data_IF_999623541368
#
_entry.id   IF_999623541368
#
_cell.length_a   1.000
_cell.length_b   1.000
_cell.length_c   1.000
_cell.angle_alpha   90.00
_cell.angle_beta   90.00
_cell.angle_gamma   90.00
#
_symmetry.space_group_name_H-M   'P 1'
#
loop_
_entity.id
_entity.type
_entity.pdbx_description
1 polymer ?
#
# COMPACT_ATOMS: atom_id res chain seq x y z
N UNK A 1 4.99 6.12 19.09
CA UNK A 1 5.09 6.26 17.82
C UNK A 1 4.53 5.61 17.18
N UNK A 2 4.24 5.74 15.31
CA UNK A 2 3.50 4.86 14.34
C UNK A 2 4.61 5.35 13.88
N UNK A 3 5.53 3.92 13.33
CA UNK A 3 6.92 4.28 12.46
C UNK A 3 6.35 3.83 10.89
N UNK A 4 5.98 2.52 11.25
CA UNK A 4 5.27 2.08 9.71
C UNK A 4 3.98 1.28 9.62
N UNK A 5 2.68 1.13 8.35
CA UNK A 5 1.37 0.80 8.56
C UNK A 5 1.43 0.08 7.46
N UNK A 6 0.93 -0.76 7.08
CA UNK A 6 0.77 -2.15 6.38
C UNK A 6 -0.54 -1.78 5.61
N UNK A 7 -0.93 -1.70 4.13
CA UNK A 7 -2.10 -1.09 3.63
C UNK A 7 -2.04 -1.84 2.62
N UNK A 8 -3.28 -2.15 2.09
CA UNK A 8 -3.49 -3.16 0.61
C UNK A 8 -3.08 -1.89 -0.63
N UNK A 9 -3.21 -2.14 -1.84
CA UNK A 9 -2.94 -1.21 -2.66
C UNK A 9 -4.18 -0.65 -3.64
N UNK A 10 -5.01 -0.46 -2.52
CA UNK A 10 -5.88 0.78 -3.01
C UNK A 10 -5.57 2.08 -2.95
N UNK A 11 -5.99 2.77 -4.00
CA UNK A 11 -5.63 4.45 -4.25
C UNK A 11 -6.11 5.12 -3.11
N UNK A 12 -7.44 4.91 -2.29
CA UNK A 12 -7.78 5.69 -1.25
C UNK A 12 -6.83 5.22 -0.22
N UNK A 13 -5.92 4.25 -0.27
CA UNK A 13 -4.35 4.29 0.83
C UNK A 13 -3.71 5.23 0.47
N UNK A 14 -3.55 6.02 -1.21
CA UNK A 14 -2.26 6.80 -1.42
C UNK A 14 -2.51 8.05 -0.20
N UNK A 15 -3.81 9.19 -0.30
CA UNK A 15 -4.66 9.63 0.57
C UNK A 15 -4.43 9.83 1.96
N UNK A 16 -4.74 8.50 2.36
CA UNK A 16 -4.65 7.88 3.57
C UNK A 16 -3.20 8.58 4.42
N UNK A 17 -2.61 7.83 3.63
CA UNK A 17 -0.87 7.41 3.92
C UNK A 17 -0.48 8.97 3.76
N UNK A 18 -0.81 9.83 2.63
CA UNK A 18 0.10 11.22 2.90
C UNK A 18 -1.01 12.03 3.88
N UNK A 19 -2.12 11.97 4.61
CA UNK A 19 -2.38 12.61 5.60
C UNK A 19 -2.27 12.08 6.86
N UNK A 20 -1.84 10.78 6.95
CA UNK A 20 -1.13 10.55 7.83
C UNK A 20 0.17 11.19 8.24
N UNK A 21 0.91 11.46 6.90
CA UNK A 21 2.23 12.24 7.22
C UNK A 21 2.50 13.50 7.35
N UNK A 22 1.09 14.21 7.55
CA UNK A 22 0.70 15.43 8.23
C UNK A 22 0.53 15.70 9.49
N UNK A 23 -0.14 14.61 10.11
CA UNK A 23 -0.59 14.10 11.32
C UNK A 23 0.18 13.73 12.26
N UNK A 24 0.97 13.14 12.08
CA UNK A 24 1.59 12.32 12.64
C UNK A 24 3.10 12.55 12.18
N UNK A 25 4.17 13.56 13.46
CA UNK A 25 5.21 14.32 13.34
C UNK A 25 6.75 13.46 13.24
N UNK A 26 6.27 11.76 12.76
CA UNK A 26 7.50 10.84 12.84
C UNK A 26 7.16 9.90 11.90
N UNK A 27 6.11 9.66 11.63
CA UNK A 27 5.64 8.77 10.53
C UNK A 27 6.01 9.63 9.24
N UNK A 28 7.10 9.21 8.43
CA UNK A 28 7.57 9.25 7.27
C UNK A 28 6.47 8.94 6.06
N UNK A 29 5.62 9.25 6.14
CA UNK A 29 4.63 9.25 4.59
C UNK A 29 4.46 7.77 4.17
N UNK A 30 4.59 8.28 2.87
CA UNK A 30 4.82 6.93 2.17
C UNK A 30 5.77 6.15 1.80
N UNK A 31 7.34 6.75 2.24
CA UNK A 31 8.20 5.90 2.77
C UNK A 31 7.72 5.01 3.61
N UNK A 32 6.88 5.23 4.79
CA UNK A 32 6.58 4.82 5.81
C UNK A 32 5.53 3.63 5.44
N UNK A 33 4.78 3.34 4.72
CA UNK A 33 3.82 2.86 3.69
C UNK A 33 4.59 1.47 3.42
N UNK A 34 4.42 -0.41 3.84
CA UNK A 34 4.34 -1.38 3.28
C UNK A 34 2.74 -1.55 2.69
N UNK A 35 3.40 -1.75 1.03
CA UNK A 35 1.90 -2.15 0.71
C UNK A 35 1.68 -4.09 0.81
N UNK A 36 0.66 -4.34 1.20
CA UNK A 36 0.33 -5.86 1.52
C UNK A 36 0.67 -7.06 0.33
N UNK A 37 1.61 -7.45 0.66
CA UNK A 37 2.40 -8.65 -0.28
C UNK A 37 0.98 -9.80 -0.51
N UNK A 38 0.03 -10.04 -0.28
CA UNK A 38 -0.77 -10.81 -0.48
C UNK A 38 -1.91 -10.28 -1.44
N UNK A 39 -2.11 -8.63 -1.49
CA UNK A 39 -2.43 -8.23 -2.53
C UNK A 39 -2.45 -8.34 -4.10
N UNK A 40 -0.90 -8.06 -3.63
CA UNK A 40 0.39 -7.87 -5.14
C UNK A 40 0.07 -9.58 -5.98
N UNK A 41 0.26 -10.40 -4.44
CA UNK A 41 -0.06 -11.81 -5.46
C UNK A 41 -1.33 -12.23 -5.77
N UNK A 42 -2.63 -11.57 -5.45
CA UNK A 42 -3.44 -11.94 -6.39
C UNK A 42 -3.79 -11.33 -7.59
N UNK A 43 -3.41 -9.67 -7.40
CA UNK A 43 -2.80 -8.95 -8.67
C UNK A 43 -2.20 -9.88 -9.81
N UNK A 44 -1.23 -10.84 -9.52
CA UNK A 44 -0.19 -11.13 -10.51
C UNK A 44 -1.30 -12.82 -10.83
N UNK A 45 -1.87 -13.13 -9.85
CA UNK A 45 -2.44 -14.69 -10.54
C UNK A 45 -3.69 -14.07 -11.32
N UNK A 46 -4.40 -12.83 -11.06
CA UNK A 46 -5.35 -12.11 -11.82
C UNK A 46 -5.05 -12.33 -13.17
N UNK A 47 -3.77 -11.74 -13.34
CA UNK A 47 -3.00 -11.52 -14.79
C UNK A 47 -2.71 -12.56 -15.18
N UNK A 48 -2.07 -13.36 -14.50
CA UNK A 48 -1.17 -14.27 -15.38
C UNK A 48 -2.21 -15.54 -16.35
N UNK A 49 -3.38 -15.28 -15.81
CA UNK A 49 -4.49 -16.53 -17.23
C UNK A 49 -4.82 -15.99 -17.99
N UNK A 50 -4.34 -14.26 -18.50
CA UNK A 50 -4.71 -13.54 -19.61
C UNK A 50 -3.89 -13.58 -20.41
N UNK A 51 -2.70 -13.61 -19.93
CA UNK A 51 -1.41 -13.62 -20.99
C UNK A 51 -1.48 -14.86 -22.07
N UNK A 52 -2.11 -16.08 -21.09
CA UNK A 52 -2.15 -17.10 -22.04
C UNK A 52 -3.74 -17.45 -22.97
N UNK A 53 -4.32 -16.23 -22.90
CA UNK A 53 -5.61 -16.24 -23.55
C UNK A 53 -5.36 -16.09 -24.99
#
# INVERSE_FOLDING_TARGET
QVLMIAADNASSNDTMVAELGDILPCFGGETNRTRCFLHIVNLVVKLFPREFD
#
